data_IF_386220100482
#
_entry.id   IF_386220100482
#
_cell.length_a   1.000
_cell.length_b   1.000
_cell.length_c   1.000
_cell.angle_alpha   90.00
_cell.angle_beta   90.00
_cell.angle_gamma   90.00
#
_symmetry.space_group_name_H-M   'P 1'
#
loop_
_entity.id
_entity.type
_entity.pdbx_description
1 polymer ?
#
# COMPACT_ATOMS: atom_id res chain seq x y z
N UNK A 1 4.28 -15.07 3.04
CA UNK A 1 5.07 -15.33 3.63
C UNK A 1 6.13 -14.34 3.62
N UNK A 2 6.56 -13.81 2.90
CA UNK A 2 7.49 -12.65 2.50
C UNK A 2 7.44 -11.08 2.22
N UNK A 3 5.51 -10.34 2.76
CA UNK A 3 5.56 -8.77 2.29
C UNK A 3 6.38 -7.57 2.32
N UNK A 4 7.36 -8.52 3.66
CA UNK A 4 7.99 -7.28 4.34
C UNK A 4 9.47 -7.50 3.54
N UNK A 5 9.93 -8.24 2.72
CA UNK A 5 10.91 -9.04 2.07
C UNK A 5 10.74 -8.19 0.94
N UNK A 6 9.55 -8.33 0.48
CA UNK A 6 8.75 -7.44 -1.07
C UNK A 6 9.14 -5.95 -0.58
N UNK A 7 8.25 -5.43 0.54
CA UNK A 7 8.93 -3.94 0.44
C UNK A 7 10.06 -3.99 0.88
N UNK A 8 10.95 -4.36 1.98
CA UNK A 8 12.47 -4.14 1.53
C UNK A 8 13.24 -3.90 0.12
N UNK A 9 12.77 -5.18 -1.04
CA UNK A 9 13.67 -4.97 -1.89
C UNK A 9 13.35 -3.88 -3.18
N UNK A 10 11.90 -3.54 -2.63
CA UNK A 10 10.92 -2.55 -3.57
C UNK A 10 11.19 -1.16 -3.12
N UNK A 11 11.48 -0.86 -1.98
CA UNK A 11 12.32 0.35 -1.33
C UNK A 11 14.24 0.29 -1.46
N UNK A 12 14.66 -0.82 -2.29
CA UNK A 12 15.98 -0.63 -2.20
C UNK A 12 16.19 0.02 -3.74
N UNK A 13 15.09 -0.81 -4.95
CA UNK A 13 14.97 -0.88 -6.00
C UNK A 13 14.23 0.76 -6.76
N UNK A 14 13.22 0.87 -6.53
CA UNK A 14 12.21 2.42 -6.45
C UNK A 14 12.81 3.34 -6.17
N UNK A 15 12.47 4.86 -6.98
CA UNK A 15 13.03 5.86 -6.75
C UNK A 15 11.64 6.42 -5.59
N UNK A 16 11.70 7.48 -5.36
CA UNK A 16 10.35 8.03 -4.27
C UNK A 16 9.12 8.07 -4.95
N UNK A 17 7.91 8.45 -4.08
CA UNK A 17 6.83 8.62 -4.23
C UNK A 17 6.00 7.61 -5.17
N UNK A 18 5.86 6.28 -5.10
CA UNK A 18 5.12 5.10 -5.70
C UNK A 18 3.83 4.81 -4.78
N UNK A 19 3.29 4.40 -5.44
CA UNK A 19 1.45 3.20 -5.07
C UNK A 19 1.88 1.86 -5.06
N UNK A 20 1.88 1.26 -3.82
CA UNK A 20 1.78 -0.52 -3.74
C UNK A 20 0.55 -1.09 -3.80
N UNK A 21 -0.17 -1.58 -4.27
CA UNK A 21 -1.73 -2.21 -3.88
C UNK A 21 -0.89 -3.88 -3.58
N UNK A 22 -1.87 -4.08 -2.53
CA UNK A 22 -1.85 -5.60 -2.02
C UNK A 22 -3.64 -5.73 -1.09
N UNK A 23 -4.16 -7.03 -1.26
CA UNK A 23 -5.29 -7.40 -0.70
C UNK A 23 -5.44 -7.35 0.63
N UNK A 24 -4.57 -7.03 1.42
CA UNK A 24 -3.77 -6.52 3.00
C UNK A 24 -3.21 -5.12 2.94
N UNK A 25 -3.26 -4.62 1.87
CA UNK A 25 -2.52 -3.37 1.83
C UNK A 25 -2.32 -2.43 3.13
N UNK A 26 -3.71 -2.20 3.91
CA UNK A 26 -3.81 -1.34 5.29
C UNK A 26 -3.14 -1.81 6.04
N UNK A 27 -2.81 -3.41 6.71
CA UNK A 27 -2.41 -4.06 7.59
C UNK A 27 -0.86 -4.21 7.35
N UNK A 28 -0.70 -4.19 6.47
CA UNK A 28 0.62 -4.63 5.96
C UNK A 28 1.52 -3.17 5.86
N UNK A 29 0.50 -2.10 5.54
CA UNK A 29 1.34 -0.43 5.73
C UNK A 29 1.66 -0.43 7.44
N UNK A 30 0.44 -0.89 7.83
CA UNK A 30 0.55 -0.84 9.22
C UNK A 30 2.10 -1.61 10.20
N UNK A 31 2.30 -2.73 9.48
CA UNK A 31 2.88 -3.71 9.73
C UNK A 31 4.75 -3.29 9.67
N UNK A 32 4.65 -2.29 8.16
CA UNK A 32 5.87 -1.64 7.94
C UNK A 32 6.01 -0.31 8.58
N UNK A 33 5.00 0.34 9.14
CA UNK A 33 5.17 1.70 9.62
C UNK A 33 5.85 1.27 11.12
N UNK A 34 5.43 -0.28 11.52
CA UNK A 34 6.01 -0.48 13.27
C UNK A 34 7.34 -1.39 13.04
N UNK A 35 7.81 -1.08 11.54
CA UNK A 35 9.60 -2.35 11.57
C UNK A 35 10.53 -1.06 11.22
N UNK A 36 11.96 -1.47 11.25
CA UNK A 36 12.78 -0.96 10.65
C UNK A 36 13.03 -0.14 9.43
N UNK A 37 11.85 -0.72 8.53
CA UNK A 37 11.61 0.17 7.41
C UNK A 37 10.69 1.23 7.06
N UNK A 38 10.06 1.64 8.52
CA UNK A 38 9.32 2.71 8.83
C UNK A 38 10.18 4.19 7.91
N UNK A 39 10.84 4.62 8.65
CA UNK A 39 12.14 5.74 8.11
C UNK A 39 12.46 5.61 6.98
N UNK A 40 12.61 4.94 5.70
CA UNK A 40 12.91 4.76 4.32
C UNK A 40 11.57 4.62 3.81
N UNK A 41 10.58 4.05 3.98
CA UNK A 41 9.21 3.99 3.72
C UNK A 41 8.59 5.55 3.77
N UNK A 42 8.71 5.85 4.65
CA UNK A 42 8.17 7.52 5.28
C UNK A 42 9.54 8.39 4.22
N UNK A 43 10.27 8.50 4.32
CA UNK A 43 11.15 9.14 3.76
C UNK A 43 11.16 9.11 1.81
N UNK A 44 10.50 7.52 1.52
CA UNK A 44 10.39 8.08 -0.21
C UNK A 44 8.66 7.91 -0.11
N UNK A 45 7.94 8.57 0.69
CA UNK A 45 6.51 8.61 0.26
C UNK A 45 5.92 7.52 -0.21
N UNK A 46 5.95 6.37 0.75
CA UNK A 46 5.25 5.22 -0.33
C UNK A 46 4.11 4.95 0.10
N UNK A 47 3.54 4.86 -0.61
CA UNK A 47 1.36 4.62 0.22
C UNK A 47 1.13 3.00 -0.34
N UNK A 48 0.52 2.67 0.62
CA UNK A 48 -0.18 0.98 0.17
C UNK A 48 -1.50 1.73 -0.83
N UNK A 49 -2.12 0.80 -0.90
CA UNK A 49 -3.77 0.74 -1.64
C UNK A 49 -4.08 -0.56 -1.60
N UNK A 50 -5.22 -0.78 -1.50
CA UNK A 50 -6.09 -2.10 -1.38
C UNK A 50 -7.09 -1.93 -3.33
N UNK A 51 -7.96 -3.11 -3.35
CA UNK A 51 -8.47 -3.05 -4.00
C UNK A 51 -9.78 -2.58 -3.77
N UNK A 52 -10.54 -2.28 -4.43
CA UNK A 52 -12.49 -1.43 -4.52
C UNK A 52 -13.09 -2.48 -3.52
N UNK A 53 -13.01 -3.38 -3.61
CA UNK A 53 -13.90 -4.44 -2.31
C UNK A 53 -13.73 -3.79 -1.16
N UNK A 54 -12.26 -4.38 -0.79
CA UNK A 54 -11.77 -4.19 0.70
C UNK A 54 -11.94 -2.76 0.76
N UNK A 55 -11.28 -2.01 0.21
CA UNK A 55 -11.62 -0.66 0.47
C UNK A 55 -13.41 0.13 1.32
N UNK A 56 -14.54 -0.99 0.08
CA UNK A 56 -15.86 -0.27 1.10
C UNK A 56 -16.32 -1.29 2.50
N UNK A 57 -15.36 -3.06 2.23
CA UNK A 57 -16.12 -3.63 2.49
C UNK A 57 -14.98 -3.64 4.10
N UNK A 58 -13.90 -3.33 4.36
CA UNK A 58 -13.51 -3.24 5.69
C UNK A 58 -13.19 -2.35 6.60
N UNK A 59 -13.47 -1.31 6.51
CA UNK A 59 -14.06 0.08 7.32
C UNK A 59 -14.15 1.44 6.39
N UNK A 60 -14.76 2.31 7.03
CA UNK A 60 -14.81 3.89 6.98
C UNK A 60 -12.97 4.19 6.53
N UNK A 61 -12.41 4.00 7.23
CA UNK A 61 -10.94 4.13 7.17
C UNK A 61 -9.99 3.43 6.31
N UNK A 62 -10.65 2.33 5.78
CA UNK A 62 -10.19 1.93 4.63
C UNK A 62 -10.15 2.36 3.52
N UNK A 63 -11.70 2.91 3.37
CA UNK A 63 -12.00 4.13 2.27
C UNK A 63 -11.20 4.73 2.19
N UNK A 64 -11.08 6.10 3.58
CA UNK A 64 -10.53 7.24 3.25
C UNK A 64 -8.68 7.71 3.39
N UNK A 65 -8.42 6.05 2.99
CA UNK A 65 -6.67 5.92 3.22
C UNK A 65 -6.14 4.82 2.16
N UNK A 66 -6.87 4.10 1.91
CA UNK A 66 -6.68 2.95 0.86
C UNK A 66 -6.84 2.49 -0.46
N UNK A 67 -8.64 3.48 -0.43
CA UNK A 67 -9.08 3.39 -1.67
C UNK A 67 -8.79 3.96 -3.51
N UNK A 68 -8.25 3.45 -3.86
CA UNK A 68 -8.05 3.73 -5.20
C UNK A 68 -7.86 4.74 -5.75
N UNK A 69 -9.02 5.54 -5.77
CA UNK A 69 -10.28 6.40 -6.08
C UNK A 69 -9.70 7.71 -5.49
N UNK A 70 -8.79 7.82 -4.17
CA UNK A 70 -8.34 8.91 -3.66
C UNK A 70 -7.06 8.91 -3.53
N UNK A 71 -6.25 7.91 -4.37
CA UNK A 71 -4.94 7.97 -3.98
C UNK A 71 -4.48 8.45 -5.66
N UNK A 72 -3.87 9.37 -5.49
CA UNK A 72 -3.00 10.12 -6.57
C UNK A 72 -2.36 8.89 -7.44
N UNK A 73 -1.97 8.60 -8.69
CA UNK A 73 -1.22 7.78 -9.59
C UNK A 73 -1.67 6.27 -9.24
N UNK A 74 -2.80 5.88 -8.46
CA UNK A 74 -3.41 4.87 -8.72
C UNK A 74 -3.96 4.22 -10.32
N UNK A 75 -4.43 5.64 -10.78
CA UNK A 75 -5.30 5.49 -11.71
C UNK A 75 -7.28 4.69 -11.86
N UNK A 76 -7.66 4.54 -12.67
CA UNK A 76 -8.90 4.15 -12.67
C UNK A 76 -9.24 2.29 -12.74
N UNK A 77 -8.02 1.86 -12.05
CA UNK A 77 -8.49 0.51 -11.72
C UNK A 77 -8.95 0.19 -10.43
N UNK A 78 -9.74 -1.44 -10.26
CA UNK A 78 -10.35 -1.60 -9.19
C UNK A 78 -9.06 -2.62 -8.18
N UNK A 79 -8.12 -3.08 -9.22
CA UNK A 79 -6.79 -4.26 -8.31
C UNK A 79 -7.55 -5.21 -8.10
N UNK A 80 -9.03 -5.83 -8.20
CA UNK A 80 -9.48 -7.04 -8.09
C UNK A 80 -9.10 -8.18 -8.49
N UNK A 81 -7.86 -8.20 -9.65
CA UNK A 81 -7.44 -9.53 -9.84
C UNK A 81 -5.64 -9.58 -9.60
N UNK A 82 -5.37 -8.98 -8.25
CA UNK A 82 -4.20 -9.18 -7.63
C UNK A 82 -3.96 -10.28 -6.49
N UNK A 83 -3.43 -11.17 -7.33
CA UNK A 83 -3.11 -12.64 -6.06
C UNK A 83 -1.91 -12.19 -5.87
#
# INVERSE_FOLDING_TARGET
KYPLAIVTKVLEVMLNNWLTNYDFGCSMETTVKNSTLSPEYTRKHVHMCVNVFHSYSHSHVCQLHFHPNIIEGAGVKDFETME
#
